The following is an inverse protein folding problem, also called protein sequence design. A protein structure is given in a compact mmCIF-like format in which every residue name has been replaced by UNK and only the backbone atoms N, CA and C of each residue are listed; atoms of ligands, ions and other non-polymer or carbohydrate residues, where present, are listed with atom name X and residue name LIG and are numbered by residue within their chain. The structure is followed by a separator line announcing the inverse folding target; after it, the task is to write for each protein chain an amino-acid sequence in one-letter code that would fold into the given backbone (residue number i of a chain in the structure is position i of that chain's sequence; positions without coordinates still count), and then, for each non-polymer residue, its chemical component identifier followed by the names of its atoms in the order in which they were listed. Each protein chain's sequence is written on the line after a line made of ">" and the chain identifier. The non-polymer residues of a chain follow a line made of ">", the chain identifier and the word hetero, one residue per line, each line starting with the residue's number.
data_IF_856240612751
#
_entry.id   IF_856240612751
#
_cell.length_a   1.000
_cell.length_b   1.000
_cell.length_c   1.000
_cell.angle_alpha   90.00
_cell.angle_beta   90.00
_cell.angle_gamma   90.00
#
_symmetry.space_group_name_H-M   'P 1'
#
loop_
_entity.id
_entity.type
_entity.pdbx_description
1 polymer ?
#
# COMPACT_ATOMS: atom_id res chain seq x y z
N UNK A 1 10.38 10.89 33.62
CA UNK A 1 9.93 10.44 34.47
C UNK A 1 9.64 11.49 35.29
N UNK A 2 8.40 12.88 35.65
CA UNK A 2 8.13 13.96 35.45
C UNK A 2 8.18 14.93 34.39
N UNK A 3 6.90 14.41 34.06
CA UNK A 3 5.91 15.87 33.73
C UNK A 3 4.80 15.54 32.91
N UNK A 4 3.63 16.07 33.89
CA UNK A 4 2.24 15.63 33.57
C UNK A 4 1.71 14.70 32.94
N UNK A 5 0.90 14.28 33.62
CA UNK A 5 0.16 14.33 35.01
C UNK A 5 -1.05 15.41 34.96
N UNK A 6 -0.87 16.42 34.13
CA UNK A 6 -1.90 17.67 33.17
C UNK A 6 -3.31 17.37 32.79
N UNK A 7 -3.36 15.90 32.05
CA UNK A 7 -4.87 15.66 31.57
C UNK A 7 -5.67 14.96 32.56
N UNK A 8 -5.27 14.36 33.34
CA UNK A 8 -6.62 13.37 34.28
C UNK A 8 -7.50 14.30 35.02
N UNK A 9 -6.79 15.31 35.21
CA UNK A 9 -7.81 16.11 36.53
C UNK A 9 -8.56 17.52 35.69
N UNK A 10 -8.60 17.46 33.89
CA UNK A 10 -9.99 18.38 33.68
C UNK A 10 -10.81 18.18 33.38
N UNK A 11 -11.28 16.55 34.16
CA UNK A 11 -11.99 15.64 33.84
C UNK A 11 -13.08 15.96 34.83
N UNK A 12 -12.90 16.49 36.17
CA UNK A 12 -13.70 16.53 37.32
C UNK A 12 -13.55 17.63 38.10
N UNK A 13 -14.42 18.88 37.13
CA UNK A 13 -14.36 20.26 37.90
C UNK A 13 -15.27 20.87 36.65
N UNK A 14 -16.55 19.98 35.91
CA UNK A 14 -17.60 20.87 35.69
C UNK A 14 -19.10 19.48 35.30
N UNK A 15 -19.61 19.66 36.82
CA UNK A 15 -20.69 19.52 37.23
C UNK A 15 -21.32 20.71 38.03
N UNK A 16 -21.61 21.69 36.72
CA UNK A 16 -22.51 22.65 36.85
C UNK A 16 -23.43 22.65 35.41
N UNK A 17 -24.71 22.85 36.33
CA UNK A 17 -25.68 22.78 35.21
C UNK A 17 -25.56 23.65 33.87
N UNK A 18 -26.05 23.20 32.50
CA UNK A 18 -26.07 23.48 31.45
C UNK A 18 -25.03 23.94 30.61
N UNK A 19 -25.49 23.04 29.04
CA UNK A 19 -24.60 22.95 28.39
C UNK A 19 -23.86 21.85 28.17
N UNK A 20 -25.03 20.69 28.12
CA UNK A 20 -24.48 19.48 26.82
C UNK A 20 -24.94 19.51 25.65
N UNK A 21 -24.49 20.60 24.76
CA UNK A 21 -24.74 20.11 23.71
C UNK A 21 -22.86 20.70 22.73
N UNK A 22 -22.76 20.20 22.06
CA UNK A 22 -21.15 20.41 21.03
C UNK A 22 -19.62 19.99 21.21
N UNK A 23 -19.90 19.07 22.21
CA UNK A 23 -18.69 18.02 22.41
C UNK A 23 -18.46 16.68 21.47
N UNK A 24 -19.71 16.79 20.42
CA UNK A 24 -20.24 15.24 19.75
C UNK A 24 -20.21 15.86 18.36
N UNK A 25 -19.12 16.83 17.71
CA UNK A 25 -19.03 16.67 15.89
C UNK A 25 -17.90 17.56 15.70
N UNK A 26 -16.51 17.67 16.22
CA UNK A 26 -15.61 17.63 14.95
C UNK A 26 -15.57 17.07 14.51
N UNK A 27 -15.91 16.98 13.00
CA UNK A 27 -16.17 16.61 11.69
C UNK A 27 -14.60 16.81 11.44
N UNK A 28 -13.88 15.23 11.08
CA UNK A 28 -12.42 15.22 10.82
C UNK A 28 -12.62 16.14 9.73
N UNK A 29 -12.36 16.82 9.24
CA UNK A 29 -12.32 17.59 7.11
C UNK A 29 -11.00 16.53 7.14
N UNK A 30 -11.13 15.78 6.49
CA UNK A 30 -10.28 14.40 6.02
C UNK A 30 -9.92 15.41 4.93
N UNK A 31 -8.53 16.32 4.73
CA UNK A 31 -7.77 16.90 3.99
C UNK A 31 -7.31 16.46 3.18
N UNK A 32 -7.49 16.36 2.09
CA UNK A 32 -7.15 15.07 0.78
C UNK A 32 -5.44 15.13 1.26
N UNK A 33 -4.57 14.25 0.95
CA UNK A 33 -3.24 14.07 1.42
C UNK A 33 -2.86 15.03 0.09
N UNK A 34 -1.75 16.30 -0.05
CA UNK A 34 -1.53 16.64 -0.97
C UNK A 34 -1.00 16.61 -2.56
N UNK A 35 -1.16 16.78 -3.16
CA UNK A 35 -0.46 15.71 -4.56
C UNK A 35 -1.15 14.53 -4.97
N UNK A 36 -1.99 14.05 -3.91
CA UNK A 36 -2.05 12.64 -4.37
C UNK A 36 -2.50 12.37 -5.78
N UNK A 37 -3.93 13.19 -6.03
CA UNK A 37 -4.71 13.04 -7.18
C UNK A 37 -3.07 13.21 -8.48
N UNK A 38 -3.02 14.36 -8.34
CA UNK A 38 -1.80 14.62 -9.30
C UNK A 38 -0.83 13.16 -9.74
N UNK A 39 -0.54 13.08 -8.74
CA UNK A 39 0.63 11.55 -8.68
C UNK A 39 -0.29 10.41 -9.47
N UNK A 40 -1.47 10.30 -9.26
CA UNK A 40 -2.56 9.61 -9.93
C UNK A 40 -2.45 9.38 -11.43
N UNK A 41 -2.89 11.25 -12.00
CA UNK A 41 -2.48 11.31 -12.96
C UNK A 41 -1.67 11.31 -13.93
N UNK A 42 -0.41 11.25 -13.33
CA UNK A 42 0.54 10.77 -14.06
C UNK A 42 1.14 9.21 -14.45
N UNK A 43 0.41 8.49 -14.06
CA UNK A 43 0.17 7.16 -14.72
C UNK A 43 -1.11 6.74 -15.85
N UNK A 44 -1.80 8.05 -15.10
CA UNK A 44 -3.48 7.51 -16.00
C UNK A 44 -2.68 7.86 -17.84
N UNK A 45 -4.02 6.63 -18.56
CA UNK A 45 -3.51 6.33 -19.98
C UNK A 45 -1.93 6.17 -20.41
N UNK A 46 -0.90 5.57 -19.97
CA UNK A 46 0.12 5.48 -19.97
C UNK A 46 0.49 4.10 -20.19
N UNK A 47 1.31 3.73 -21.28
CA UNK A 47 1.72 2.19 -21.57
C UNK A 47 2.52 1.87 -20.66
N UNK A 48 2.22 0.49 -20.17
CA UNK A 48 3.16 -0.21 -19.26
C UNK A 48 4.59 0.24 -18.94
N UNK A 49 5.23 0.45 -19.85
CA UNK A 49 6.51 0.96 -19.74
C UNK A 49 6.60 1.95 -19.19
N UNK A 50 5.41 2.81 -19.88
CA UNK A 50 6.10 4.99 -19.53
C UNK A 50 5.28 4.68 -18.30
N UNK A 51 4.55 3.93 -17.54
CA UNK A 51 3.75 3.82 -16.35
C UNK A 51 5.13 3.18 -15.28
N UNK A 52 6.20 2.51 -15.75
CA UNK A 52 7.16 1.55 -15.06
C UNK A 52 8.58 3.18 -14.68
N UNK A 53 8.48 4.26 -15.64
CA UNK A 53 8.87 5.02 -15.77
C UNK A 53 8.57 6.29 -14.42
N UNK A 54 7.48 6.59 -14.86
CA UNK A 54 7.10 7.68 -14.40
C UNK A 54 7.07 7.03 -12.69
N UNK A 55 7.09 5.38 -12.19
CA UNK A 55 7.30 4.98 -11.15
C UNK A 55 8.64 5.16 -10.58
N UNK A 56 9.16 5.33 -11.36
CA UNK A 56 11.00 5.60 -11.01
C UNK A 56 11.39 6.73 -10.80
N UNK A 57 10.52 7.94 -11.60
CA UNK A 57 10.12 9.18 -11.24
C UNK A 57 9.92 9.69 -9.57
N UNK A 58 8.79 9.11 -9.47
CA UNK A 58 8.03 9.55 -8.13
C UNK A 58 8.85 8.89 -6.89
N UNK A 59 9.48 7.51 -7.32
CA UNK A 59 10.51 7.50 -6.31
C UNK A 59 12.17 8.21 -6.11
N UNK A 60 12.32 8.79 -7.37
CA UNK A 60 14.01 9.55 -7.24
C UNK A 60 13.72 10.92 -6.64
N UNK A 61 12.43 11.20 -6.91
CA UNK A 61 11.84 12.49 -6.59
C UNK A 61 11.79 12.84 -5.47
N UNK A 62 11.47 12.05 -4.08
CA UNK A 62 10.90 11.29 -3.12
C UNK A 62 12.71 11.16 -2.33
N UNK A 63 14.13 10.61 -3.28
CA UNK A 63 15.19 10.05 -2.35
C UNK A 63 15.00 9.25 -1.93
N UNK A 64 13.80 8.27 -2.25
CA UNK A 64 13.79 6.74 -2.02
C UNK A 64 14.52 5.29 -3.21
N UNK A 65 15.42 5.33 -2.36
CA UNK A 65 16.21 3.59 -3.28
C UNK A 65 15.31 3.00 -3.80
N UNK A 66 15.38 2.35 -4.98
CA UNK A 66 14.70 0.96 -5.45
C UNK A 66 15.78 0.40 -6.40
N UNK A 67 15.31 -0.86 -6.93
CA UNK A 67 16.08 -2.00 -7.71
C UNK A 67 14.71 -2.26 -8.48
N UNK A 68 15.42 -2.56 -10.19
CA UNK A 68 14.31 -3.41 -11.07
C UNK A 68 15.19 -4.97 -10.75
N UNK A 69 14.10 -5.69 -10.87
CA UNK A 69 14.16 -7.02 -11.30
C UNK A 69 13.70 -7.58 -12.42
N UNK A 70 14.33 -7.66 -13.38
CA UNK A 70 14.02 -7.90 -14.73
C UNK A 70 13.69 -9.25 -15.20
N UNK A 71 12.81 -9.92 -15.40
CA UNK A 71 12.68 -11.55 -15.91
C UNK A 71 12.01 -11.70 -16.98
N UNK A 72 12.21 -12.57 -18.16
CA UNK A 72 11.46 -13.16 -19.18
C UNK A 72 10.67 -13.81 -19.45
N UNK A 73 9.37 -13.36 -19.72
CA UNK A 73 8.29 -14.38 -19.98
C UNK A 73 8.14 -14.55 -21.60
N UNK A 74 8.70 -16.17 -21.68
CA UNK A 74 8.72 -16.68 -22.75
C UNK A 74 7.14 -17.08 -23.51
N UNK A 75 7.02 -16.44 -24.39
CA UNK A 75 5.50 -17.05 -25.49
C UNK A 75 5.52 -18.59 -25.66
N UNK A 76 4.15 -19.18 -25.37
CA UNK A 76 4.27 -20.56 -25.71
C UNK A 76 3.56 -20.90 -27.17
N UNK A 77 3.09 -19.75 -27.37
CA UNK A 77 2.57 -19.82 -29.20
C UNK A 77 3.98 -20.15 -30.29
N UNK A 78 4.70 -18.73 -30.00
CA UNK A 78 5.70 -18.60 -30.79
C UNK A 78 7.15 -18.34 -30.29
N UNK A 79 7.42 -18.83 -29.15
CA UNK A 79 8.56 -18.18 -28.53
C UNK A 79 9.37 -17.15 -28.58
N UNK A 80 8.49 -16.44 -28.51
CA UNK A 80 8.48 -14.67 -28.37
C UNK A 80 9.20 -14.52 -27.12
N UNK A 81 10.37 -13.54 -27.12
CA UNK A 81 10.55 -13.19 -25.60
C UNK A 81 10.21 -12.02 -24.92
N UNK A 82 9.17 -11.58 -24.32
CA UNK A 82 8.66 -10.33 -23.69
C UNK A 82 9.36 -9.84 -22.17
N UNK A 83 10.15 -9.09 -22.20
CA UNK A 83 10.90 -8.75 -21.01
C UNK A 83 9.86 -7.80 -20.16
N UNK A 84 9.57 -8.93 -18.33
CA UNK A 84 9.30 -7.96 -17.44
C UNK A 84 10.14 -7.50 -16.26
N UNK A 85 9.54 -6.40 -15.28
CA UNK A 85 10.38 -5.44 -14.47
C UNK A 85 9.23 -5.35 -13.54
N UNK A 86 9.93 -6.37 -12.41
CA UNK A 86 9.85 -5.97 -10.87
C UNK A 86 10.32 -4.53 -10.01
N UNK A 87 9.23 -3.80 -9.56
CA UNK A 87 10.38 -2.46 -8.97
C UNK A 87 10.64 -2.56 -7.60
N UNK A 88 11.58 -2.85 -6.69
CA UNK A 88 12.11 -3.18 -5.24
C UNK A 88 11.96 -2.09 -4.80
N UNK A 89 11.50 -1.78 -3.82
CA UNK A 89 11.85 -0.49 -2.39
C UNK A 89 12.40 -1.38 -1.00
N UNK A 90 13.18 -1.55 -0.85
CA UNK A 90 13.85 -1.99 0.45
C UNK A 90 14.32 -0.98 1.93
N UNK A 91 13.41 -1.26 2.56
CA UNK A 91 13.71 -0.15 3.63
C UNK A 91 13.27 -0.69 5.01
N UNK A 92 14.86 -0.26 5.67
CA UNK A 92 15.04 -0.91 7.26
C UNK A 92 16.07 -1.96 7.40
N UNK A 93 15.83 -2.59 8.12
CA UNK A 93 17.11 -3.81 8.43
C UNK A 93 16.37 -4.67 9.47
N UNK A 94 16.30 -6.17 9.15
CA UNK A 94 15.43 -7.15 10.12
C UNK A 94 15.85 -8.24 9.52
N UNK A 95 15.82 -9.34 10.63
CA UNK A 95 15.69 -11.00 10.12
C UNK A 95 14.58 -11.37 9.45
N UNK A 96 13.63 -10.58 9.32
CA UNK A 96 12.37 -11.05 8.50
C UNK A 96 11.67 -10.03 7.52
N UNK A 97 11.42 -10.09 6.85
CA UNK A 97 10.49 -9.21 5.85
C UNK A 97 9.14 -9.44 5.98
N UNK A 98 8.55 -8.11 5.75
CA UNK A 98 6.82 -7.69 5.59
C UNK A 98 6.63 -6.94 4.15
N UNK A 99 6.05 -7.62 3.55
CA UNK A 99 6.56 -7.37 1.85
C UNK A 99 4.61 -6.52 1.72
N UNK A 100 4.80 -5.12 0.93
CA UNK A 100 3.44 -4.99 0.81
C UNK A 100 4.02 -4.70 -1.14
N UNK A 101 3.06 -4.60 -1.70
CA UNK A 101 2.92 -4.81 -3.04
C UNK A 101 1.46 -4.24 -3.84
N UNK A 102 1.42 -4.10 -5.10
CA UNK A 102 0.25 -4.02 -6.39
C UNK A 102 1.00 -4.05 -7.13
N UNK A 103 0.31 -4.38 -8.49
CA UNK A 103 0.77 -4.11 -9.82
C UNK A 103 0.85 -2.79 -10.21
N UNK A 104 1.55 -2.36 -11.28
CA UNK A 104 1.74 -1.01 -12.27
C UNK A 104 1.74 -1.46 -13.48
N UNK A 105 1.29 -2.44 -14.17
CA UNK A 105 0.83 -2.66 -15.08
C UNK A 105 -0.85 -2.54 -15.80
N UNK A 106 -0.93 -2.14 -16.47
CA UNK A 106 -2.86 -2.03 -16.74
C UNK A 106 -2.82 -3.05 -18.12
N UNK A 107 -4.54 -3.46 -17.91
CA UNK A 107 -5.07 -3.90 -19.22
C UNK A 107 -5.27 -2.43 -20.39
N UNK A 108 -5.51 -3.13 -21.48
CA UNK A 108 -6.08 -2.53 -22.64
C UNK A 108 -7.45 -2.92 -22.73
N UNK A 109 -8.53 -2.43 -22.83
CA UNK A 109 -8.70 -0.49 -22.86
C UNK A 109 -9.00 -0.68 -21.23
N UNK A 110 -7.93 0.88 -20.84
CA UNK A 110 -8.29 1.76 -19.53
C UNK A 110 -7.57 2.26 -19.02
N UNK A 111 -7.75 3.38 -18.37
CA UNK A 111 -6.68 4.56 -17.86
C UNK A 111 -5.58 3.90 -16.94
N UNK A 112 -6.11 2.56 -16.46
CA UNK A 112 -5.18 1.88 -14.93
C UNK A 112 -5.56 2.79 -13.81
N UNK A 113 -6.25 3.71 -13.84
CA UNK A 113 -6.05 4.29 -12.32
C UNK A 113 -6.49 3.57 -11.30
N UNK A 114 -7.99 2.76 -11.26
CA UNK A 114 -8.20 2.33 -10.26
C UNK A 114 -7.71 0.65 -10.11
N UNK A 115 -7.44 0.07 -11.45
CA UNK A 115 -6.62 -1.01 -11.53
C UNK A 115 -5.16 -0.96 -11.91
N UNK A 116 -4.31 -0.34 -11.47
CA UNK A 116 -4.11 -0.17 -10.16
C UNK A 116 -3.09 0.98 -9.60
N UNK A 117 -3.12 2.13 -10.67
CA UNK A 117 -2.55 2.93 -10.43
C UNK A 117 -2.64 4.23 -9.11
N UNK A 118 -3.89 3.77 -8.38
CA UNK A 118 -3.88 4.28 -6.68
C UNK A 118 -3.17 3.76 -6.14
N UNK A 119 -3.34 2.29 -5.95
CA UNK A 119 -2.61 1.59 -5.40
C UNK A 119 -0.59 1.97 -5.60
N UNK A 120 -0.24 1.97 -6.48
CA UNK A 120 0.90 2.49 -7.02
C UNK A 120 1.23 3.33 -6.25
N UNK A 121 0.46 4.94 -6.54
CA UNK A 121 0.70 6.06 -5.82
C UNK A 121 0.46 5.82 -4.39
N UNK A 122 -0.51 4.99 -3.52
CA UNK A 122 -0.59 4.91 -2.36
C UNK A 122 0.82 4.07 -1.95
N UNK A 123 1.57 3.16 -2.53
CA UNK A 123 2.59 2.51 -2.17
C UNK A 123 4.20 3.39 -2.08
N UNK A 124 3.94 3.97 -3.31
CA UNK A 124 5.09 5.40 -3.16
C UNK A 124 5.19 6.08 -1.98
N UNK A 125 4.38 6.45 -0.98
CA UNK A 125 3.89 7.18 -0.23
C UNK A 125 3.84 6.41 1.03
N UNK A 126 3.61 5.18 1.07
CA UNK A 126 4.30 4.08 1.93
C UNK A 126 5.37 4.63 2.27
N UNK A 127 6.38 3.78 1.21
CA UNK A 127 7.83 3.83 1.14
C UNK A 127 7.84 5.72 1.83
N UNK A 128 7.98 6.66 1.44
CA UNK A 128 8.31 8.01 1.50
C UNK A 128 8.11 7.69 3.20
N UNK A 129 6.72 7.58 3.94
CA UNK A 129 6.52 7.60 5.37
C UNK A 129 7.45 6.22 6.09
N UNK A 130 7.77 5.39 5.47
CA UNK A 130 8.66 4.74 6.27
C UNK A 130 10.12 5.10 5.95
N UNK A 131 10.56 5.55 5.02
CA UNK A 131 12.28 5.17 4.73
C UNK A 131 13.03 6.30 6.24
N UNK A 132 12.64 6.79 7.18
CA UNK A 132 13.47 7.39 7.87
C UNK A 132 12.82 6.76 9.45
N UNK A 133 12.01 5.68 9.32
CA UNK A 133 11.63 5.28 10.69
C UNK A 133 12.49 4.25 11.25
N UNK A 134 12.27 3.91 12.58
CA UNK A 134 13.02 2.96 13.44
C UNK A 134 11.89 1.54 12.91
N UNK A 135 12.36 0.42 12.48
CA UNK A 135 11.59 -0.47 11.31
C UNK A 135 12.22 -1.68 12.40
N UNK A 136 11.50 -2.82 12.96
CA UNK A 136 11.54 -3.95 13.36
C UNK A 136 11.91 -4.80 12.46
N UNK A 137 11.09 -4.95 10.97
CA UNK A 137 11.68 -6.39 9.93
C UNK A 137 11.81 -4.61 8.77
N UNK A 138 12.69 -5.83 8.09
CA UNK A 138 12.83 -5.29 6.98
C UNK A 138 11.67 -5.20 5.98
N UNK A 139 10.70 -4.09 5.41
CA UNK A 139 10.38 -3.73 4.14
C UNK A 139 10.28 -3.94 3.32
N UNK A 140 9.50 -4.46 2.65
CA UNK A 140 9.82 -5.00 1.05
C UNK A 140 8.41 -4.23 0.07
N UNK A 141 8.47 -2.62 -0.37
CA UNK A 141 7.45 -2.74 -1.19
C UNK A 141 7.37 -2.93 -2.79
N UNK A 142 6.68 -3.58 -3.20
CA UNK A 142 6.85 -4.36 -4.75
C UNK A 142 5.95 -4.05 -5.85
N UNK A 143 6.57 -3.23 -6.95
CA UNK A 143 5.64 -2.61 -7.76
C UNK A 143 5.32 -4.05 -8.79
N UNK A 144 4.73 -5.19 -9.07
CA UNK A 144 4.47 -6.20 -9.70
C UNK A 144 4.43 -5.52 -11.00
N UNK A 145 5.40 -6.21 -12.46
CA UNK A 145 4.59 -6.49 -13.56
C UNK A 145 3.96 -7.58 -13.73
N UNK A 146 2.97 -7.15 -15.16
CA UNK A 146 2.18 -8.24 -16.05
C UNK A 146 1.77 -9.14 -15.28
N UNK A 147 0.65 -9.00 -14.18
CA UNK A 147 -0.28 -8.94 -12.93
C UNK A 147 -1.14 -9.64 -14.05
N UNK A 148 -1.80 -8.75 -15.47
CA UNK A 148 -2.69 -8.61 -16.09
C UNK A 148 -2.88 -9.73 -17.17
N UNK A 149 -1.89 -9.84 -17.34
CA UNK A 149 -1.57 -11.39 -18.01
C UNK A 149 -0.90 -12.63 -16.91
N UNK A 150 -1.45 -13.19 -16.11
CA UNK A 150 -1.42 -13.85 -14.93
C UNK A 150 -0.79 -14.10 -14.16
N UNK A 151 -0.30 -12.94 -13.20
CA UNK A 151 0.61 -12.75 -12.09
C UNK A 151 2.29 -12.65 -12.32
N UNK A 152 2.42 -12.83 -13.31
CA UNK A 152 3.84 -12.99 -13.84
C UNK A 152 4.94 -12.49 -13.21
N UNK A 153 4.63 -11.06 -12.57
CA UNK A 153 6.06 -10.75 -11.85
C UNK A 153 6.02 -10.83 -10.33
N UNK A 154 4.59 -11.33 -9.38
CA UNK A 154 4.53 -11.90 -8.47
C UNK A 154 5.46 -13.33 -8.45
N UNK A 155 4.71 -14.05 -8.88
CA UNK A 155 5.10 -15.81 -9.41
C UNK A 155 6.97 -15.83 -9.61
N UNK A 156 7.31 -14.48 -10.49
CA UNK A 156 8.97 -14.27 -10.20
C UNK A 156 9.79 -13.71 -9.26
N UNK A 157 9.01 -13.18 -8.31
CA UNK A 157 9.49 -12.16 -7.01
C UNK A 157 9.04 -13.55 -6.09
N UNK A 158 8.42 -14.41 -6.16
CA UNK A 158 8.08 -15.37 -5.18
C UNK A 158 9.27 -16.83 -5.30
N UNK A 159 9.71 -17.00 -6.85
CA UNK A 159 10.91 -17.67 -7.28
C UNK A 159 12.16 -17.39 -6.66
N UNK A 160 12.47 -16.38 -6.93
CA UNK A 160 13.71 -15.22 -6.68
C UNK A 160 13.61 -15.25 -5.29
N UNK A 161 12.87 -15.09 -4.44
CA UNK A 161 13.14 -15.00 -3.25
C UNK A 161 12.49 -15.75 -2.48
N UNK A 162 12.19 -17.26 -2.71
CA UNK A 162 11.91 -18.27 -2.05
C UNK A 162 12.31 -18.47 -0.82
N UNK A 163 13.70 -18.42 -0.48
CA UNK A 163 14.60 -18.39 0.62
C UNK A 163 14.32 -17.36 1.23
N UNK A 164 13.48 -16.23 1.11
CA UNK A 164 13.98 -14.62 2.05
C UNK A 164 12.82 -15.34 3.18
N UNK A 165 12.95 -14.86 4.52
CA UNK A 165 11.63 -15.02 5.84
C UNK A 165 10.74 -14.04 5.82
N UNK A 166 9.77 -14.06 4.81
CA UNK A 166 8.87 -12.99 4.31
C UNK A 166 7.62 -13.52 5.86
N UNK A 167 7.16 -13.02 6.52
CA UNK A 167 6.52 -13.11 7.43
C UNK A 167 4.57 -12.74 7.56
N UNK A 168 4.76 -11.70 6.58
CA UNK A 168 3.35 -10.80 6.14
C UNK A 168 3.70 -10.43 4.86
N UNK A 169 2.82 -11.01 3.85
CA UNK A 169 2.61 -10.08 2.56
C UNK A 169 1.16 -8.55 2.52
N UNK A 170 1.49 -7.74 2.38
CA UNK A 170 -0.07 -7.20 2.00
C UNK A 170 0.04 -6.93 0.37
N UNK A 171 -1.21 -7.38 -0.14
CA UNK A 171 -1.81 -6.73 -1.61
C UNK A 171 -2.42 -5.62 -1.72
N UNK A 172 -2.27 -4.21 -2.00
CA UNK A 172 -3.28 -3.51 -2.55
C UNK A 172 -3.50 -4.02 -4.20
N UNK A 173 -4.80 -3.82 -4.49
CA UNK A 173 -5.34 -4.31 -5.21
C UNK A 173 -7.15 -3.72 -5.78
N UNK A 174 -7.34 -3.10 -6.76
CA UNK A 174 -8.33 -2.00 -6.61
C UNK A 174 -8.33 -0.77 -5.72
N UNK A 175 -8.11 0.14 -6.40
CA UNK A 175 -8.06 1.25 -5.18
C UNK A 175 -8.60 2.53 -5.62
N UNK A 176 -9.31 3.47 -4.59
CA UNK A 176 -10.30 4.52 -4.75
C UNK A 176 -11.75 4.06 -4.73
N UNK A 177 -12.15 3.02 -3.80
CA UNK A 177 -13.66 2.97 -3.72
C UNK A 177 -14.06 3.89 -2.56
N UNK A 178 -13.73 4.73 -2.06
CA UNK A 178 -14.02 5.55 -1.40
C UNK A 178 -13.47 5.00 0.68
N UNK A 179 -14.24 5.18 1.01
CA UNK A 179 -13.80 5.07 2.78
C UNK A 179 -14.16 3.70 3.15
N UNK A 180 -14.25 2.55 2.58
CA UNK A 180 -14.27 1.35 2.36
C UNK A 180 -13.21 0.54 2.33
N UNK A 181 -12.21 -0.51 2.96
CA UNK A 181 -10.97 -1.33 2.64
C UNK A 181 -12.16 -2.73 2.81
N UNK A 182 -12.01 -3.47 1.78
CA UNK A 182 -11.95 -4.52 1.61
C UNK A 182 -11.16 -5.57 1.38
N UNK A 183 -11.19 -6.47 2.40
CA UNK A 183 -10.02 -7.54 2.73
C UNK A 183 -10.34 -8.99 2.38
N UNK A 184 -9.18 -9.65 1.15
CA UNK A 184 -9.88 -10.89 1.23
C UNK A 184 -8.62 -11.65 0.17
N UNK A 185 -8.88 -12.58 -0.52
CA UNK A 185 -9.84 -14.07 0.20
C UNK A 185 -10.03 -14.18 1.55
N UNK A 186 -10.62 -14.95 2.07
CA UNK A 186 -10.86 -15.21 3.35
C UNK A 186 -11.91 -16.58 3.41
N UNK A 187 -11.14 -17.89 4.02
CA UNK A 187 -9.96 -17.95 4.86
C UNK A 187 -8.55 -18.69 4.34
N UNK A 188 -7.60 -17.86 4.54
CA UNK A 188 -6.36 -18.30 4.61
C UNK A 188 -5.66 -18.69 6.05
N UNK A 189 -4.83 -19.48 6.20
CA UNK A 189 -4.26 -19.98 7.44
C UNK A 189 -3.36 -18.86 6.93
N UNK A 190 -2.56 -18.73 8.69
CA UNK A 190 -1.69 -17.41 8.82
C UNK A 190 -2.44 -15.91 8.36
N UNK A 191 -3.52 -15.73 8.14
CA UNK A 191 -4.36 -14.41 7.80
C UNK A 191 -4.62 -13.81 9.43
N UNK A 192 -4.85 -14.75 9.97
CA UNK A 192 -5.47 -13.73 11.63
C UNK A 192 -5.48 -13.04 12.28
N UNK A 193 -3.87 -12.42 12.23
CA UNK A 193 -3.41 -11.23 12.91
C UNK A 193 -3.78 -10.04 11.58
N UNK A 194 -2.86 -10.72 10.66
CA UNK A 194 -3.48 -9.61 9.65
C UNK A 194 -5.11 -8.97 9.71
N UNK A 195 -5.76 -9.81 9.25
CA UNK A 195 -7.12 -9.49 9.54
C UNK A 195 -7.54 -8.62 10.93
N UNK A 196 -7.06 -9.31 11.77
CA UNK A 196 -7.74 -8.64 13.25
C UNK A 196 -7.03 -7.37 13.03
N UNK A 197 -5.39 -6.74 12.77
CA UNK A 197 -5.04 -5.64 12.87
C UNK A 197 -5.47 -4.55 11.61
N UNK A 198 -6.10 -5.32 10.25
CA UNK A 198 -6.45 -4.53 9.68
C UNK A 198 -7.85 -4.23 9.97
N UNK A 199 -8.94 -4.74 10.77
CA UNK A 199 -9.94 -4.22 11.40
C UNK A 199 -10.04 -3.36 12.56
N UNK A 200 -8.92 -3.54 13.31
CA UNK A 200 -8.90 -2.63 14.69
C UNK A 200 -8.78 -1.45 14.04
N UNK A 201 -7.74 -1.26 12.50
CA UNK A 201 -7.05 -0.27 12.56
C UNK A 201 -8.34 0.46 11.72
N UNK A 202 -9.16 -0.28 11.36
CA UNK A 202 -10.36 0.68 10.22
C UNK A 202 -11.01 0.74 11.23
N UNK A 203 -11.70 0.07 12.54
CA UNK A 203 -12.37 0.79 13.30
C UNK A 203 -11.95 1.89 14.24
N UNK A 204 -10.62 2.36 14.53
CA UNK A 204 -9.81 3.28 15.07
C UNK A 204 -9.83 4.31 13.86
N UNK A 205 -9.95 4.27 12.65
CA UNK A 205 -10.43 5.41 12.24
C UNK A 205 -11.76 5.45 11.43
N UNK A 206 -12.31 5.58 11.37
CA UNK A 206 -13.90 5.18 11.19
C UNK A 206 -13.88 4.45 10.00
N UNK A 207 -13.14 3.98 9.47
CA UNK A 207 -13.10 3.32 8.06
C UNK A 207 -14.32 2.35 7.79
N UNK A 208 -14.69 2.39 6.94
CA UNK A 208 -15.63 0.52 6.67
C UNK A 208 -14.76 -0.33 6.48
N UNK A 209 -14.61 -1.78 6.96
CA UNK A 209 -14.19 -2.97 6.91
C UNK A 209 -14.97 -3.84 6.17
N UNK A 210 -15.31 -4.65 4.93
CA UNK A 210 -15.48 -5.45 4.47
C UNK A 210 -14.98 -6.81 4.04
N UNK A 211 -15.57 -8.00 4.17
CA UNK A 211 -14.45 -9.02 3.68
C UNK A 211 -15.20 -9.50 1.96
N UNK A 212 -13.80 -9.50 1.16
CA UNK A 212 -14.37 -9.44 -0.07
C UNK A 212 -14.78 -11.31 -0.35
N UNK A 213 -16.25 -11.00 -1.16
CA UNK A 213 -17.01 -12.07 -1.27
C UNK A 213 -16.19 -13.62 -1.90
#
# INVERSE_FOLDING_TARGET
>A
MKQKLFVLLTIILFIGAGFFSDVCAQSIEITPLPGLLDDVKKLADKTNPERLEVLKEMLSEKGIPFEVESFDLISRRDSSITEGNNLIVTLGYGSSDIVAGGHYDKVEPGSGVVDNGCAVVILTRVADALKNENLNHRIRIVFFDMEEIGLVGSRQFVETHKADPIVSMINLDVDAYGNTIMMGPIPFTGMNRLYRTAKTVCVENDINFIVFP
#
